data_IF_143687023551
#
_entry.id   IF_143687023551
#
_cell.length_a   1.000
_cell.length_b   1.000
_cell.length_c   1.000
_cell.angle_alpha   90.00
_cell.angle_beta   90.00
_cell.angle_gamma   90.00
#
_symmetry.space_group_name_H-M   'P 1'
#
loop_
_entity.id
_entity.type
_entity.pdbx_description
1 polymer ?
#
# COMPACT_ATOMS: atom_id res chain seq x y z
N UNK A 1 -13.69 -1.48 8.51
CA UNK A 1 -14.23 -2.54 8.40
C UNK A 1 -14.24 -3.32 9.72
N UNK A 2 -13.23 -3.59 10.13
CA UNK A 2 -13.63 -4.63 12.02
C UNK A 2 -14.22 -2.78 12.64
N UNK A 3 -13.65 -1.87 12.61
CA UNK A 3 -14.92 -0.47 13.76
C UNK A 3 -16.14 -0.54 12.99
N UNK A 4 -16.74 -0.65 12.31
CA UNK A 4 -17.94 -0.55 11.77
C UNK A 4 -18.11 -1.49 12.43
N UNK A 5 -18.28 -2.96 12.30
CA UNK A 5 -18.66 -4.06 13.31
C UNK A 5 -18.62 -4.29 14.26
N UNK A 6 -18.06 -3.77 14.71
CA UNK A 6 -17.64 -4.17 16.26
C UNK A 6 -18.63 -3.40 17.37
N UNK A 7 -19.37 -2.22 16.49
CA UNK A 7 -20.33 -0.93 17.21
C UNK A 7 -21.71 -1.49 16.95
N UNK A 8 -22.15 -2.50 16.11
CA UNK A 8 -23.04 -3.40 15.52
C UNK A 8 -23.56 -4.25 16.62
N UNK A 9 -23.16 -5.12 17.01
CA UNK A 9 -23.34 -5.87 18.27
C UNK A 9 -22.26 -5.91 19.28
N UNK A 10 -22.86 -6.09 20.44
CA UNK A 10 -22.53 -5.78 22.47
C UNK A 10 -21.34 -7.56 21.59
N UNK A 11 -20.14 -7.51 22.23
CA UNK A 11 -19.26 -8.94 22.87
C UNK A 11 -19.92 -9.28 23.63
N UNK A 12 -20.81 -9.53 24.52
CA UNK A 12 -21.61 -10.17 25.31
C UNK A 12 -22.44 -11.34 24.22
N UNK A 13 -23.47 -10.62 23.41
CA UNK A 13 -24.27 -10.84 22.14
C UNK A 13 -23.52 -11.63 20.96
N UNK A 14 -22.81 -11.24 20.86
CA UNK A 14 -22.00 -11.36 19.84
C UNK A 14 -22.22 -12.91 19.18
N UNK A 15 -21.90 -14.00 19.90
CA UNK A 15 -21.78 -15.43 19.22
C UNK A 15 -23.08 -15.61 19.06
N UNK A 16 -24.17 -15.15 19.31
CA UNK A 16 -25.68 -15.54 19.13
C UNK A 16 -26.32 -14.38 17.66
N UNK A 17 -25.52 -13.42 17.55
CA UNK A 17 -26.18 -12.11 16.93
C UNK A 17 -25.04 -11.85 15.62
N UNK A 18 -23.88 -12.52 15.67
CA UNK A 18 -22.96 -12.62 14.47
C UNK A 18 -22.94 -13.63 13.72
N UNK A 19 -23.63 -13.63 12.51
CA UNK A 19 -22.98 -14.93 11.26
C UNK A 19 -21.98 -14.14 10.39
N UNK A 20 -21.21 -14.87 10.61
CA UNK A 20 -19.86 -14.65 9.50
C UNK A 20 -19.88 -16.33 8.59
N UNK A 21 -20.10 -15.49 7.30
CA UNK A 21 -20.45 -16.57 6.05
C UNK A 21 -19.10 -16.28 4.49
N UNK A 22 -18.74 -17.07 4.16
CA UNK A 22 -18.04 -17.07 3.03
C UNK A 22 -18.63 -17.10 1.84
N UNK A 23 -18.68 -16.13 0.97
CA UNK A 23 -19.25 -16.36 -0.31
C UNK A 23 -19.17 -17.01 -1.28
N UNK A 24 -17.95 -18.40 -1.24
CA UNK A 24 -17.91 -19.79 -1.97
C UNK A 24 -18.46 -20.69 -1.36
N UNK A 25 -18.91 -20.77 -0.31
CA UNK A 25 -19.49 -22.10 0.85
C UNK A 25 -21.25 -21.47 0.71
N UNK A 26 -21.41 -20.45 0.68
CA UNK A 26 -22.64 -19.79 0.73
C UNK A 26 -23.77 -19.36 -0.51
N UNK A 27 -25.09 -19.56 -0.08
CA UNK A 27 -26.02 -19.33 -1.39
C UNK A 27 -26.79 -18.09 -0.67
N UNK A 28 -27.30 -17.03 -1.82
CA UNK A 28 -28.00 -16.03 -1.43
C UNK A 28 -29.10 -16.47 -0.97
N UNK A 29 -29.97 -17.55 -0.74
CA UNK A 29 -31.22 -18.00 0.18
C UNK A 29 -30.91 -18.02 1.59
N UNK A 30 -29.36 -18.74 2.11
CA UNK A 30 -29.39 -18.93 3.17
C UNK A 30 -28.69 -17.84 3.53
N UNK A 31 -28.48 -16.56 2.78
CA UNK A 31 -27.71 -15.45 3.66
C UNK A 31 -28.63 -14.73 4.04
N UNK A 32 -29.58 -14.38 3.09
CA UNK A 32 -31.33 -13.77 3.16
C UNK A 32 -31.76 -14.34 3.92
N UNK A 33 -32.43 -15.82 4.41
CA UNK A 33 -32.58 -16.16 4.99
C UNK A 33 -32.14 -15.71 6.86
N UNK A 34 -30.53 -15.78 6.90
CA UNK A 34 -29.83 -15.41 8.32
C UNK A 34 -30.51 -13.43 8.38
N UNK A 35 -30.03 -13.43 7.09
CA UNK A 35 -30.50 -11.73 7.41
C UNK A 35 -32.05 -11.38 8.08
N UNK A 36 -32.33 -11.93 7.41
CA UNK A 36 -34.30 -12.22 7.98
C UNK A 36 -34.61 -12.67 9.93
N UNK A 37 -33.82 -13.25 10.09
CA UNK A 37 -34.26 -13.78 11.38
C UNK A 37 -34.23 -12.64 12.19
N UNK A 38 -34.98 -12.54 13.71
CA UNK A 38 -34.51 -11.72 14.75
C UNK A 38 -33.36 -11.87 15.56
N UNK A 39 -32.67 -11.05 16.50
CA UNK A 39 -31.80 -10.91 17.16
C UNK A 39 -32.51 -11.20 18.33
N UNK A 40 -31.17 -12.07 19.23
CA UNK A 40 -31.24 -12.66 20.24
C UNK A 40 -30.73 -12.14 21.21
N UNK A 41 -31.93 -11.39 21.86
CA UNK A 41 -31.62 -10.52 23.74
C UNK A 41 -30.47 -9.46 23.14
N UNK A 42 -30.82 -8.76 21.75
CA UNK A 42 -29.73 -7.87 21.34
C UNK A 42 -30.59 -6.76 20.27
N UNK A 43 -30.61 -5.87 20.01
CA UNK A 43 -31.20 -4.69 19.05
C UNK A 43 -30.83 -5.28 17.56
N UNK A 44 -29.85 -5.30 17.64
CA UNK A 44 -29.51 -5.93 16.21
C UNK A 44 -28.48 -7.01 16.20
N UNK A 45 -28.62 -8.14 14.98
CA UNK A 45 -27.78 -8.97 14.23
C UNK A 45 -27.03 -8.19 13.18
N UNK A 46 -25.85 -8.88 13.04
CA UNK A 46 -24.88 -8.56 11.96
C UNK A 46 -24.72 -10.10 11.11
N UNK A 47 -24.75 -9.86 9.81
CA UNK A 47 -24.23 -10.71 8.75
C UNK A 47 -23.89 -10.40 7.90
N UNK A 48 -22.01 -11.19 7.98
CA UNK A 48 -21.25 -11.10 7.17
C UNK A 48 -21.15 -11.74 6.59
N UNK A 49 -21.09 -11.46 5.04
CA UNK A 49 -20.81 -12.25 3.80
C UNK A 49 -19.02 -11.85 3.60
N UNK A 50 -18.02 -12.53 4.19
CA UNK A 50 -16.81 -12.39 3.22
C UNK A 50 -16.43 -13.10 2.15
N UNK A 51 -15.17 -12.65 1.16
CA UNK A 51 -15.79 -12.68 -0.32
C UNK A 51 -16.85 -12.75 -1.01
N UNK A 52 -17.19 -11.70 -1.05
CA UNK A 52 -18.71 -12.05 -1.42
C UNK A 52 -18.56 -11.74 -2.94
N UNK A 53 -17.39 -11.63 -3.47
CA UNK A 53 -17.35 -11.96 -5.05
C UNK A 53 -17.13 -13.52 -5.40
N UNK A 54 -17.16 -14.17 -4.73
CA UNK A 54 -17.40 -15.68 -5.15
C UNK A 54 -18.44 -16.31 -4.52
N UNK A 55 -19.60 -15.13 -4.50
CA UNK A 55 -20.92 -15.78 -4.31
C UNK A 55 -21.64 -16.09 -6.16
N UNK A 56 -22.31 -17.17 -5.94
CA UNK A 56 -22.78 -17.83 -7.53
C UNK A 56 -23.82 -16.72 -8.17
N UNK A 57 -24.42 -16.15 -7.23
CA UNK A 57 -25.82 -15.03 -7.06
C UNK A 57 -25.90 -14.00 -8.18
N UNK A 58 -23.79 -13.41 -8.01
CA UNK A 58 -23.64 -12.52 -9.21
C UNK A 58 -23.92 -13.03 -10.91
N UNK A 59 -24.12 -13.63 -10.93
CA UNK A 59 -23.86 -14.29 -12.48
C UNK A 59 -25.65 -15.04 -12.59
N UNK A 60 -26.38 -15.09 -12.02
CA UNK A 60 -28.06 -15.46 -11.66
C UNK A 60 -29.03 -14.33 -11.73
N UNK A 61 -29.67 -14.23 -12.28
CA UNK A 61 -30.37 -13.00 -12.61
C UNK A 61 -31.48 -13.69 -11.70
N UNK A 62 -32.57 -14.26 -11.42
CA UNK A 62 -33.47 -14.89 -10.23
C UNK A 62 -32.73 -14.42 -9.10
N UNK A 63 -31.67 -15.31 -8.55
CA UNK A 63 -30.97 -14.64 -6.82
C UNK A 63 -30.71 -13.14 -7.02
N UNK A 64 -30.22 -12.61 -7.95
CA UNK A 64 -30.00 -10.97 -8.17
C UNK A 64 -31.29 -10.19 -7.72
N UNK A 65 -32.47 -10.67 -8.36
CA UNK A 65 -33.76 -10.44 -7.78
C UNK A 65 -34.01 -10.32 -6.50
N UNK A 66 -33.86 -11.64 -5.81
CA UNK A 66 -34.20 -11.79 -4.46
C UNK A 66 -33.34 -10.67 -3.74
N UNK A 67 -32.01 -10.56 -4.20
CA UNK A 67 -31.32 -9.79 -3.57
C UNK A 67 -31.73 -7.95 -3.50
N UNK A 68 -31.98 -8.14 -4.39
CA UNK A 68 -32.77 -6.23 -4.87
C UNK A 68 -34.01 -6.27 -4.01
N UNK A 69 -35.07 -7.17 -4.09
CA UNK A 69 -36.09 -7.23 -2.84
C UNK A 69 -36.33 -7.24 -1.96
N UNK A 70 -34.97 -7.79 -1.25
CA UNK A 70 -34.51 -7.59 0.24
C UNK A 70 -34.17 -6.48 0.21
N UNK A 71 -33.18 -5.85 -0.10
CA UNK A 71 -32.43 -4.67 -0.41
C UNK A 71 -33.72 -3.22 -0.63
N UNK A 72 -35.23 -3.60 -1.41
CA UNK A 72 -35.57 -2.41 -1.02
C UNK A 72 -36.43 -2.63 0.32
N UNK A 73 -36.85 -3.29 1.18
CA UNK A 73 -37.15 -3.45 2.35
C UNK A 73 -36.66 -4.39 3.30
N UNK A 74 -35.53 -4.21 3.88
CA UNK A 74 -34.65 -4.19 4.43
C UNK A 74 -34.84 -4.59 5.80
N UNK A 75 -34.72 -6.07 6.42
CA UNK A 75 -35.07 -5.63 8.12
C UNK A 75 -34.08 -4.84 8.88
N UNK A 76 -34.70 -3.97 9.74
CA UNK A 76 -34.00 -2.66 10.49
C UNK A 76 -33.16 -3.27 11.33
N UNK A 77 -33.47 -4.85 12.12
CA UNK A 77 -32.45 -4.73 13.08
C UNK A 77 -31.28 -5.21 12.18
N UNK A 78 -31.25 -6.06 10.88
CA UNK A 78 -29.69 -6.47 10.87
C UNK A 78 -29.55 -5.87 9.94
N UNK A 79 -27.88 -5.47 10.29
CA UNK A 79 -26.64 -4.57 9.41
C UNK A 79 -26.50 -6.23 8.35
N UNK A 80 -26.65 -6.28 7.10
CA UNK A 80 -26.36 -7.56 6.71
C UNK A 80 -24.85 -6.33 5.47
N UNK A 81 -23.89 -7.29 5.34
CA UNK A 81 -22.54 -6.98 4.86
C UNK A 81 -22.22 -7.74 3.71
N UNK A 82 -21.78 -7.05 2.67
CA UNK A 82 -21.28 -7.58 1.23
C UNK A 82 -19.64 -7.56 1.63
N UNK A 83 -18.65 -8.32 1.75
CA UNK A 83 -17.24 -8.02 2.03
C UNK A 83 -16.72 -8.40 0.56
N UNK A 84 -16.09 -7.28 -0.52
CA UNK A 84 -15.65 -7.45 -1.77
C UNK A 84 -13.69 -7.25 -1.41
N UNK A 85 -13.23 -8.14 -2.36
CA UNK A 85 -11.92 -8.58 -1.80
C UNK A 85 -11.35 -8.69 -3.28
N UNK A 86 -10.23 -7.44 -3.35
CA UNK A 86 -9.61 -7.69 -4.66
C UNK A 86 -10.80 -7.50 -6.07
N UNK A 87 -11.62 -7.48 -6.43
CA UNK A 87 -12.41 -7.09 -7.74
C UNK A 87 -13.87 -5.67 -7.42
N UNK A 88 -13.86 -5.45 -7.95
CA UNK A 88 -15.05 -4.83 -8.31
C UNK A 88 -16.35 -5.37 -8.28
N UNK A 89 -17.30 -4.97 -7.57
CA UNK A 89 -18.87 -4.93 -8.12
C UNK A 89 -19.31 -4.49 -9.70
N UNK A 90 -20.50 -5.12 -9.65
CA UNK A 90 -20.74 -4.56 -11.02
C UNK A 90 -22.11 -3.59 -10.88
N UNK A 91 -21.60 -2.55 -10.91
CA UNK A 91 -22.64 -1.57 -10.60
C UNK A 91 -23.97 -1.22 -11.88
N UNK A 92 -23.69 -1.74 -12.53
CA UNK A 92 -25.14 -1.93 -13.18
C UNK A 92 -26.15 -2.39 -13.34
N UNK A 93 -25.53 -3.72 -12.48
CA UNK A 93 -26.79 -4.37 -12.28
C UNK A 93 -28.29 -3.50 -10.95
N UNK A 94 -29.47 -3.96 -11.26
CA UNK A 94 -30.71 -3.75 -10.54
C UNK A 94 -30.37 -3.81 -9.01
N UNK A 95 -29.82 -4.81 -8.86
CA UNK A 95 -29.46 -5.25 -7.45
C UNK A 95 -28.35 -4.32 -6.54
N UNK A 96 -27.36 -3.82 -7.49
CA UNK A 96 -26.30 -2.91 -6.83
C UNK A 96 -26.23 -1.88 -6.71
N UNK A 97 -28.16 -1.49 -7.81
CA UNK A 97 -28.13 0.06 -7.83
C UNK A 97 -28.99 0.11 -6.54
N UNK A 98 -30.21 -0.55 -6.23
CA UNK A 98 -30.86 -0.84 -5.03
C UNK A 98 -30.46 -1.03 -3.53
N UNK A 99 -29.01 -1.48 -4.10
CA UNK A 99 -28.51 -1.76 -2.69
C UNK A 99 -27.40 -0.50 -2.42
N UNK A 100 -26.96 0.51 -3.27
CA UNK A 100 -26.44 1.39 -3.32
C UNK A 100 -27.70 2.53 -2.52
N UNK A 101 -28.90 2.33 -3.15
CA UNK A 101 -29.80 3.64 -3.14
C UNK A 101 -30.43 3.52 -1.56
N UNK A 102 -30.28 2.01 -1.54
CA UNK A 102 -31.18 1.94 0.29
C UNK A 102 -29.97 1.36 1.36
N UNK A 103 -28.79 1.42 0.73
CA UNK A 103 -27.71 1.31 1.65
C UNK A 103 -26.55 1.93 1.73
N UNK A 104 -25.49 1.17 1.85
CA UNK A 104 -24.10 2.32 1.71
C UNK A 104 -23.20 0.57 0.94
N UNK A 105 -22.79 1.89 -0.03
CA UNK A 105 -21.83 1.21 -1.33
C UNK A 105 -20.34 2.11 -0.95
N UNK A 106 -19.88 1.23 -0.15
CA UNK A 106 -18.56 1.09 0.21
C UNK A 106 -17.69 1.24 -0.17
N UNK A 107 -17.03 1.99 -1.38
CA UNK A 107 -15.62 1.54 -2.08
C UNK A 107 -14.03 2.17 -1.78
N UNK A 108 -13.47 1.40 -1.40
CA UNK A 108 -11.91 1.28 -0.77
C UNK A 108 -10.92 1.11 -1.65
N UNK A 109 -10.84 2.24 -2.83
CA UNK A 109 -10.06 1.98 -3.58
C UNK A 109 -8.14 2.11 -3.00
N UNK A 110 -7.54 1.50 -3.83
CA UNK A 110 -6.04 1.47 -3.34
C UNK A 110 -5.63 3.05 -3.66
N UNK A 111 -5.06 3.73 -2.38
CA UNK A 111 -4.09 4.66 -2.83
C UNK A 111 -3.08 4.29 -3.79
N UNK A 112 -2.86 5.49 -4.69
CA UNK A 112 -2.25 5.83 -5.61
C UNK A 112 -0.87 6.42 -5.07
N UNK A 113 0.41 5.41 -5.62
CA UNK A 113 1.49 5.92 -5.03
C UNK A 113 1.82 7.77 -4.58
N UNK A 114 1.25 8.55 -6.15
CA UNK A 114 1.55 10.00 -6.23
C UNK A 114 0.52 10.93 -5.30
N UNK A 115 -0.41 9.98 -4.31
CA UNK A 115 -1.60 10.55 -3.79
C UNK A 115 -0.95 10.24 -2.16
N UNK A 116 -0.11 9.23 -1.92
CA UNK A 116 0.30 8.61 -0.42
C UNK A 116 0.90 9.67 0.25
N UNK A 117 1.83 10.70 -0.05
CA UNK A 117 2.51 11.89 0.73
C UNK A 117 0.89 12.36 1.61
N UNK A 118 0.48 12.40 0.18
CA UNK A 118 -0.91 13.54 0.96
C UNK A 118 -1.98 13.16 1.90
N UNK A 119 -2.04 10.95 1.43
CA UNK A 119 -2.92 10.57 2.64
C UNK A 119 -2.46 10.84 3.83
N UNK A 120 -0.78 10.27 3.76
CA UNK A 120 -0.20 9.99 4.59
C UNK A 120 -0.43 11.50 6.18
N UNK A 121 -0.34 12.63 4.90
CA UNK A 121 -0.56 14.40 5.67
C UNK A 121 -1.70 13.96 5.99
N UNK A 122 -2.64 13.90 5.51
CA UNK A 122 -4.06 13.97 6.20
C UNK A 122 -4.40 12.84 7.49
N UNK A 123 -3.65 11.91 7.21
CA UNK A 123 -4.03 10.69 8.17
C UNK A 123 -3.49 11.35 9.73
N UNK A 124 -1.77 11.50 9.66
CA UNK A 124 -1.09 12.38 10.92
C UNK A 124 -1.97 13.47 11.67
N UNK A 125 -2.58 14.14 10.48
CA UNK A 125 -2.98 15.57 11.37
C UNK A 125 -4.82 14.42 12.25
N UNK A 126 -5.41 13.59 11.62
CA UNK A 126 -6.73 12.93 12.40
C UNK A 126 -6.23 12.24 13.41
N UNK A 127 -4.90 11.69 13.52
CA UNK A 127 -3.79 11.44 15.00
C UNK A 127 -3.79 12.60 16.05
N UNK A 128 -4.25 13.80 15.32
CA UNK A 128 -3.80 15.17 16.69
C UNK A 128 -2.43 15.62 16.24
N UNK A 129 -1.48 15.14 15.21
CA UNK A 129 -0.26 15.55 15.15
C UNK A 129 0.24 16.33 13.70
N UNK A 130 1.02 17.14 13.51
CA UNK A 130 1.41 17.71 12.35
C UNK A 130 2.65 16.89 11.65
N UNK A 131 2.48 16.93 10.37
CA UNK A 131 3.63 16.55 9.08
C UNK A 131 4.19 17.79 7.98
N UNK A 132 5.41 17.92 8.34
CA UNK A 132 6.32 18.33 7.38
C UNK A 132 6.39 17.79 5.71
N UNK A 133 6.59 18.59 5.03
CA UNK A 133 7.04 18.05 3.54
C UNK A 133 7.75 17.08 3.66
N UNK A 134 8.47 17.15 4.03
CA UNK A 134 10.15 16.12 3.34
C UNK A 134 9.49 15.06 4.64
N UNK A 135 9.02 15.22 5.96
CA UNK A 135 9.37 14.04 6.54
C UNK A 135 7.87 12.90 5.96
N UNK A 136 6.98 13.78 5.49
CA UNK A 136 5.71 13.48 4.38
C UNK A 136 6.46 12.06 3.60
N UNK A 137 7.25 12.99 2.95
CA UNK A 137 7.89 12.16 1.67
C UNK A 137 8.62 10.75 1.93
N UNK A 138 9.46 10.98 3.16
CA UNK A 138 10.18 10.33 3.39
C UNK A 138 9.17 8.97 4.23
N UNK A 139 8.42 9.30 4.48
CA UNK A 139 7.37 8.28 4.77
C UNK A 139 6.89 7.72 3.97
N UNK A 140 6.31 8.04 2.93
CA UNK A 140 5.33 7.88 1.35
C UNK A 140 6.80 7.11 0.92
N UNK A 141 7.86 7.46 0.61
CA UNK A 141 8.90 6.64 0.38
C UNK A 141 8.94 5.27 0.80
N UNK A 142 9.77 5.33 1.85
CA UNK A 142 10.05 4.00 3.04
C UNK A 142 9.15 3.36 3.06
N UNK A 143 7.66 3.40 3.68
CA UNK A 143 6.52 2.74 3.93
C UNK A 143 5.80 2.25 2.96
N UNK A 144 5.83 3.18 1.57
CA UNK A 144 4.97 2.59 0.56
C UNK A 144 4.37 2.60 0.49
N UNK A 145 2.72 1.91 -0.54
CA UNK A 145 1.55 1.62 -0.46
C UNK A 145 0.98 0.77 0.55
N UNK A 146 1.65 0.22 1.64
CA UNK A 146 1.18 -0.90 2.68
C UNK A 146 0.60 0.32 4.05
N UNK A 147 -0.78 0.90 3.65
CA UNK A 147 -1.36 1.40 4.25
C UNK A 147 -1.13 1.10 5.35
N UNK A 148 -1.36 -0.03 5.91
CA UNK A 148 -1.08 -1.03 7.31
C UNK A 148 -0.17 -0.97 8.02
N UNK A 149 1.05 -0.51 7.39
CA UNK A 149 2.46 -0.46 7.96
C UNK A 149 2.47 1.18 8.36
N UNK A 150 1.91 2.16 7.03
CA UNK A 150 1.55 3.38 7.46
C UNK A 150 1.39 3.61 8.83
N UNK A 151 -0.41 3.38 9.12
CA UNK A 151 -0.53 3.13 10.22
C UNK A 151 -0.69 3.26 11.60
N UNK A 152 0.23 1.86 11.33
CA UNK A 152 1.22 1.01 12.53
C UNK A 152 2.37 2.36 13.19
N UNK A 153 2.90 2.52 11.45
CA UNK A 153 3.97 4.06 12.28
C UNK A 153 3.47 4.93 12.67
N UNK A 154 2.19 5.54 11.83
CA UNK A 154 2.27 6.27 13.02
C UNK A 154 1.46 6.53 14.18
N UNK A 155 0.40 5.02 14.55
CA UNK A 155 0.39 5.02 15.93
C UNK A 155 1.45 4.89 17.00
N UNK A 156 2.61 4.24 16.79
CA UNK A 156 4.02 4.27 17.72
C UNK A 156 4.44 5.74 17.39
N UNK A 157 4.32 6.64 17.02
CA UNK A 157 4.61 8.54 16.88
C UNK A 157 3.32 8.56 17.68
N UNK A 158 2.15 8.24 17.51
CA UNK A 158 1.11 9.15 18.68
C UNK A 158 1.46 8.55 19.62
N UNK A 159 1.57 7.75 20.04
CA UNK A 159 1.76 6.74 21.93
C UNK A 159 2.91 7.54 22.55
N UNK A 160 3.85 8.39 21.01
CA UNK A 160 5.29 8.76 21.85
C UNK A 160 5.70 9.85 21.76
N UNK A 161 4.56 10.68 21.52
CA UNK A 161 4.77 12.60 21.19
C UNK A 161 3.57 12.80 21.86
N UNK A 162 3.84 13.84 22.62
CA UNK A 162 2.71 15.11 23.04
C UNK A 162 1.40 15.03 22.06
N UNK A 163 0.23 15.11 22.14
CA UNK A 163 -0.52 16.01 20.96
C UNK A 163 0.03 16.96 20.53
N UNK A 164 -0.52 17.40 19.08
CA UNK A 164 0.06 18.74 18.37
C UNK A 164 1.70 18.97 18.17
N UNK A 165 2.54 17.71 18.41
CA UNK A 165 3.63 17.61 18.04
C UNK A 165 4.13 18.15 16.68
N UNK A 166 5.23 18.27 15.94
CA UNK A 166 5.43 17.89 14.61
C UNK A 166 6.68 17.13 14.46
N UNK A 167 5.99 16.23 13.30
CA UNK A 167 6.42 15.39 12.99
C UNK A 167 7.68 15.52 12.12
N UNK A 168 8.68 15.56 12.31
CA UNK A 168 10.01 16.22 11.28
C UNK A 168 10.72 14.57 11.07
N UNK A 169 11.89 14.95 10.02
CA UNK A 169 12.57 13.60 9.30
C UNK A 169 13.97 13.23 10.40
N UNK A 170 13.79 13.86 11.76
CA UNK A 170 14.42 13.54 12.86
C UNK A 170 13.49 12.82 13.89
N UNK A 171 12.10 13.23 14.12
CA UNK A 171 11.36 12.47 14.96
C UNK A 171 11.41 10.94 14.13
N UNK A 172 11.07 10.74 13.00
CA UNK A 172 11.29 9.69 12.03
C UNK A 172 12.18 8.82 12.70
N UNK A 173 13.54 9.54 12.35
CA UNK A 173 14.67 8.46 12.34
C UNK A 173 14.92 8.07 13.85
N UNK A 174 14.45 8.97 14.97
CA UNK A 174 14.59 8.48 16.75
C UNK A 174 13.31 7.45 16.77
N UNK A 175 12.45 7.47 16.69
CA UNK A 175 11.50 7.06 16.72
C UNK A 175 10.85 5.67 15.81
N UNK A 176 11.10 5.72 14.67
CA UNK A 176 10.95 4.35 13.33
C UNK A 176 12.22 3.78 12.93
N UNK A 177 13.29 4.81 13.83
CA UNK A 177 14.28 3.93 12.91
C UNK A 177 14.78 4.51 11.41
N UNK A 178 14.12 5.61 10.62
CA UNK A 178 14.39 5.40 8.88
C UNK A 178 15.78 6.49 9.33
N UNK A 179 16.64 6.58 8.73
CA UNK A 179 17.84 7.23 8.52
C UNK A 179 17.07 8.37 7.71
N UNK A 180 17.39 9.90 7.57
CA UNK A 180 17.43 10.76 6.50
C UNK A 180 17.96 10.61 5.81
N UNK A 181 19.49 10.31 6.08
CA UNK A 181 20.74 10.69 5.00
C UNK A 181 21.10 9.25 4.37
N UNK A 182 21.18 8.20 5.12
CA UNK A 182 21.61 6.82 4.63
C UNK A 182 20.34 5.68 5.13
N UNK A 183 19.68 6.52 3.86
CA UNK A 183 18.39 5.48 3.21
C UNK A 183 18.72 5.22 2.08
N UNK A 184 18.00 4.08 1.55
CA UNK A 184 17.42 3.14 -0.14
C UNK A 184 17.25 4.52 -0.93
N UNK A 185 16.35 5.85 -0.75
CA UNK A 185 15.94 6.34 -1.49
C UNK A 185 17.23 7.69 -1.75
N UNK A 186 17.73 7.80 -0.42
CA UNK A 186 18.87 9.12 -0.69
C UNK A 186 20.16 8.18 -1.51
N UNK A 187 20.07 6.61 -1.68
CA UNK A 187 21.57 6.16 -2.58
C UNK A 187 20.49 5.78 -3.95
N UNK A 188 19.04 6.06 -4.17
CA UNK A 188 18.61 6.43 -5.52
C UNK A 188 18.93 7.80 -5.92
N UNK A 189 19.24 8.66 -5.41
CA UNK A 189 18.86 10.36 -5.29
C UNK A 189 20.89 10.47 -5.32
N UNK A 190 21.69 9.82 -5.01
CA UNK A 190 23.33 9.93 -5.44
C UNK A 190 23.53 9.42 -6.48
N UNK A 191 22.54 7.83 -6.61
CA UNK A 191 23.23 7.63 -7.96
C UNK A 191 22.63 8.14 -8.98
N UNK A 192 21.39 9.08 -9.38
CA UNK A 192 20.83 9.41 -9.99
C UNK A 192 21.61 10.93 -10.60
N UNK A 193 22.21 11.67 -9.53
CA UNK A 193 22.88 12.83 -9.68
C UNK A 193 24.62 12.11 -9.91
N UNK A 194 24.89 11.01 -9.97
CA UNK A 194 26.07 10.74 -10.21
C UNK A 194 27.03 10.50 -9.31
N UNK A 195 27.02 11.20 -8.02
CA UNK A 195 27.25 11.80 -6.35
C UNK A 195 28.45 10.14 -5.91
N UNK A 196 29.00 10.24 -7.08
CA UNK A 196 30.28 8.64 -6.02
C UNK A 196 30.23 9.20 -4.79
N UNK A 197 30.67 10.36 -4.05
CA UNK A 197 31.18 10.40 -2.98
C UNK A 197 29.77 10.19 -1.47
N UNK A 198 28.69 10.86 -2.20
CA UNK A 198 27.25 10.27 -1.09
C UNK A 198 27.43 8.86 -1.49
N UNK A 199 26.52 8.30 -2.39
CA UNK A 199 26.89 6.65 -2.70
C UNK A 199 27.41 6.06 -1.84
N UNK A 200 28.93 6.44 -2.23
CA UNK A 200 29.92 5.51 -1.38
C UNK A 200 29.94 5.52 0.36
N UNK A 201 29.22 6.65 0.82
CA UNK A 201 29.05 6.97 2.28
C UNK A 201 27.70 6.28 2.47
N UNK A 202 26.80 5.88 1.83
CA UNK A 202 25.32 5.38 2.08
C UNK A 202 25.88 3.81 2.14
N UNK A 203 26.12 3.28 0.99
CA UNK A 203 26.88 1.91 0.79
C UNK A 203 27.37 1.63 2.16
N UNK A 204 28.72 2.27 2.14
CA UNK A 204 29.79 2.57 3.90
C UNK A 204 28.36 1.65 5.10
N UNK A 205 27.59 3.04 5.02
CA UNK A 205 26.62 3.03 5.97
C UNK A 205 25.31 1.57 6.43
N UNK A 206 24.97 0.96 4.94
CA UNK A 206 24.23 -0.10 5.29
C UNK A 206 25.29 -1.33 5.55
N UNK A 207 26.18 -1.21 5.06
CA UNK A 207 27.69 -2.70 4.89
C UNK A 207 27.95 -2.81 6.62
N UNK A 208 27.85 -1.39 7.42
CA UNK A 208 28.13 -1.61 8.81
C UNK A 208 26.52 -1.66 9.57
N UNK A 209 25.49 -1.53 9.00
CA UNK A 209 24.22 -1.83 9.68
C UNK A 209 22.95 -2.95 8.34
N UNK A 210 23.58 -4.48 8.33
CA UNK A 210 23.08 -5.10 7.30
C UNK A 210 21.31 -5.60 7.72
N UNK A 211 21.15 -5.55 9.07
CA UNK A 211 20.41 -5.43 9.54
C UNK A 211 19.35 -4.19 9.41
N UNK A 212 19.42 -3.43 9.40
CA UNK A 212 18.46 -2.61 8.92
C UNK A 212 17.84 -2.10 7.69
N UNK A 213 19.20 -2.47 6.73
CA UNK A 213 19.22 -2.44 5.18
C UNK A 213 19.83 -3.96 4.38
N UNK A 214 18.84 -4.66 4.38
CA UNK A 214 19.16 -5.66 3.85
C UNK A 214 19.06 -5.60 2.43
N UNK A 215 20.32 -6.82 1.90
CA UNK A 215 20.18 -6.29 0.01
C UNK A 215 18.92 -6.65 -0.23
N UNK A 216 18.33 -7.70 -0.17
CA UNK A 216 16.63 -7.94 -0.61
C UNK A 216 16.08 -6.89 -0.43
N UNK A 217 15.82 -5.90 0.13
CA UNK A 217 15.47 -4.90 0.43
C UNK A 217 15.57 -3.50 -0.42
N UNK A 218 17.07 -3.59 -0.61
CA UNK A 218 17.95 -2.56 -1.41
C UNK A 218 17.56 -2.75 -3.00
N UNK A 219 17.96 -3.91 -3.77
CA UNK A 219 17.91 -4.23 -4.61
C UNK A 219 16.58 -4.11 -5.44
N UNK A 220 15.40 -4.46 -5.23
CA UNK A 220 13.94 -4.37 -5.73
C UNK A 220 13.86 -2.63 -5.70
N UNK A 221 14.13 -2.32 -4.74
CA UNK A 221 13.94 -0.92 -4.86
C UNK A 221 14.87 0.24 -6.15
N UNK A 222 16.07 0.04 -5.84
CA UNK A 222 16.93 0.12 -7.07
C UNK A 222 16.37 -0.26 -8.22
N UNK A 223 15.99 -1.44 -8.71
CA UNK A 223 15.47 -2.22 -9.73
C UNK A 223 14.16 -0.98 -9.64
N UNK A 224 13.29 -1.03 -9.06
CA UNK A 224 12.48 0.12 -9.93
C UNK A 224 12.38 1.53 -9.68
N UNK A 225 13.48 1.61 -8.93
CA UNK A 225 14.02 3.23 -9.91
C UNK A 225 15.18 3.15 -11.35
N UNK A 226 14.98 2.67 -11.39
CA UNK A 226 15.71 2.11 -13.18
C UNK A 226 14.54 2.02 -13.84
N UNK A 227 13.69 1.39 -13.22
CA UNK A 227 12.58 0.64 -14.33
C UNK A 227 11.70 1.94 -14.86
N UNK A 228 11.55 2.63 -14.04
CA UNK A 228 10.83 4.05 -13.92
C UNK A 228 11.54 4.83 -14.53
N UNK A 229 13.02 5.33 -14.75
CA UNK A 229 13.91 5.51 -15.35
C UNK A 229 13.79 5.32 -16.73
N UNK A 230 14.13 4.07 -17.17
CA UNK A 230 13.72 3.78 -18.18
C UNK A 230 12.31 3.91 -19.24
N UNK A 231 11.44 3.98 -18.37
CA UNK A 231 10.13 4.23 -18.88
C UNK A 231 9.87 5.48 -19.10
N UNK A 232 10.66 6.68 -18.58
CA UNK A 232 11.25 8.17 -18.63
C UNK A 232 11.44 8.48 -20.17
N UNK A 233 12.91 7.61 -20.57
CA UNK A 233 13.03 8.03 -21.58
C UNK A 233 12.12 7.56 -22.76
N UNK A 234 11.03 6.39 -22.76
CA UNK A 234 10.28 6.10 -23.68
C UNK A 234 8.89 7.14 -23.95
N UNK A 235 9.12 8.25 -22.96
CA UNK A 235 7.97 9.20 -22.49
C UNK A 235 8.26 10.19 -23.93
N UNK A 236 6.55 10.11 -24.55
CA UNK A 236 6.89 11.41 -25.33
C UNK A 236 6.42 13.01 -24.22
N UNK A 237 5.36 12.63 -24.14
CA UNK A 237 4.91 13.90 -22.72
C UNK A 237 6.00 13.75 -21.58
N UNK A 238 6.83 14.53 -21.51
CA UNK A 238 7.86 15.05 -20.08
C UNK A 238 7.20 15.64 -19.18
N UNK A 239 5.96 16.22 -19.56
CA UNK A 239 5.61 17.06 -18.40
C UNK A 239 5.48 16.51 -17.35
N UNK A 240 5.85 17.33 -16.10
CA UNK A 240 5.41 16.48 -14.32
C UNK A 240 4.40 15.70 -14.10
N UNK A 241 3.16 16.42 -15.09
CA UNK A 241 2.25 15.42 -14.12
C UNK A 241 2.06 14.19 -15.39
N UNK A 242 1.97 14.35 -16.87
CA UNK A 242 1.79 13.20 -17.75
C UNK A 242 3.03 11.72 -16.88
N UNK A 243 4.35 12.31 -17.25
CA UNK A 243 5.32 11.39 -16.55
C UNK A 243 4.91 10.88 -15.28
N UNK A 244 4.32 11.94 -14.41
CA UNK A 244 4.23 11.05 -13.02
C UNK A 244 3.02 9.82 -12.96
N UNK A 245 2.46 10.33 -13.59
CA UNK A 245 1.02 9.55 -13.77
C UNK A 245 1.31 7.98 -15.00
N UNK A 246 1.99 8.39 -15.70
CA UNK A 246 3.16 7.21 -16.75
C UNK A 246 3.84 5.88 -15.69
N UNK A 247 4.64 6.88 -15.10
CA UNK A 247 6.10 6.40 -14.17
C UNK A 247 5.29 5.64 -12.47
N UNK A 248 4.17 5.87 -12.33
CA UNK A 248 3.26 5.83 -10.97
C UNK A 248 4.20 6.82 -9.80
N UNK A 249 4.79 7.49 -10.52
CA UNK A 249 5.28 8.66 -8.93
C UNK A 249 4.68 9.78 -8.85
N UNK A 250 5.62 10.24 -7.42
CA UNK A 250 5.05 11.68 -7.03
C UNK A 250 5.55 12.36 -8.36
N UNK A 251 4.72 13.76 -8.77
CA UNK A 251 5.09 14.78 -9.28
C UNK A 251 6.38 15.63 -9.17
N UNK A 252 6.64 15.60 -7.58
CA UNK A 252 7.83 16.06 -7.27
C UNK A 252 9.68 15.36 -7.95
N UNK A 253 9.09 13.81 -8.04
CA UNK A 253 10.18 12.76 -7.65
C UNK A 253 10.72 13.34 -9.66
N UNK A 254 9.88 13.92 -10.18
CA UNK A 254 9.79 13.69 -11.74
C UNK A 254 11.55 14.31 -12.29
N UNK A 255 11.58 15.31 -11.78
CA UNK A 255 12.78 16.23 -12.01
C UNK A 255 13.76 15.40 -11.23
N UNK A 256 13.99 15.00 -10.24
CA UNK A 256 15.03 13.71 -10.10
C UNK A 256 15.10 12.72 -11.08
N UNK A 257 14.45 11.91 -11.89
CA UNK A 257 14.30 11.08 -13.16
C UNK A 257 14.40 12.02 -15.04
N UNK A 258 14.26 13.20 -14.77
CA UNK A 258 14.99 14.11 -15.75
C UNK A 258 16.04 14.07 -15.67
N UNK A 259 16.71 14.91 -14.40
CA UNK A 259 18.51 15.09 -14.15
C UNK A 259 19.27 13.50 -14.59
N UNK A 260 18.21 12.21 -13.96
CA UNK A 260 19.00 11.00 -13.74
C UNK A 260 19.24 10.95 -15.26
N UNK A 261 17.87 10.81 -15.95
CA UNK A 261 17.62 10.65 -17.55
C UNK A 261 19.23 11.17 -18.78
N UNK A 262 19.53 12.04 -18.02
CA UNK A 262 20.99 12.49 -19.08
C UNK A 262 22.01 12.08 -18.79
N UNK A 263 22.71 11.14 -17.25
CA UNK A 263 23.23 10.61 -16.86
C UNK A 263 23.49 9.41 -17.50
N UNK A 264 22.49 8.74 -17.09
CA UNK A 264 21.80 7.31 -17.78
C UNK A 264 21.14 6.81 -19.21
N UNK A 265 22.26 6.87 -20.32
CA UNK A 265 21.13 6.33 -21.39
C UNK A 265 20.35 4.87 -21.25
N UNK A 266 19.83 4.53 -22.27
CA UNK A 266 18.98 3.72 -22.01
C UNK A 266 19.95 2.35 -22.43
N UNK A 267 20.92 2.29 -23.19
CA UNK A 267 21.78 1.10 -22.85
C UNK A 267 22.48 0.68 -21.34
N UNK A 268 22.82 1.91 -21.02
CA UNK A 268 23.22 1.61 -19.77
C UNK A 268 22.41 1.16 -18.78
N UNK A 269 21.27 1.75 -19.11
CA UNK A 269 19.87 1.26 -17.93
C UNK A 269 20.16 -0.07 -17.94
N UNK A 270 20.20 -0.82 -19.50
CA UNK A 270 19.94 -2.41 -19.74
C UNK A 270 21.01 -3.08 -19.19
N UNK A 271 21.93 -2.54 -18.79
CA UNK A 271 23.07 -3.27 -18.22
C UNK A 271 23.25 -3.33 -16.49
N UNK A 272 22.73 -2.02 -16.36
CA UNK A 272 22.24 -2.04 -14.58
C UNK A 272 21.30 -3.46 -14.49
N UNK A 273 20.33 -3.05 -15.25
CA UNK A 273 19.25 -4.92 -14.95
C UNK A 273 19.80 -6.07 -14.61
N UNK A 274 21.28 -6.12 -15.80
CA UNK A 274 22.24 -7.08 -15.62
C UNK A 274 22.77 -7.10 -14.37
N UNK A 275 23.57 -6.00 -14.07
CA UNK A 275 24.25 -5.90 -12.57
C UNK A 275 23.18 -5.92 -11.58
N UNK A 276 22.10 -6.12 -11.18
CA UNK A 276 20.87 -6.06 -10.45
C UNK A 276 20.31 -7.05 -10.10
N UNK A 277 20.02 -7.82 -11.31
CA UNK A 277 20.12 -9.27 -11.26
C UNK A 277 20.83 -10.46 -10.91
N UNK A 278 22.58 -10.09 -11.06
CA UNK A 278 23.57 -10.57 -10.71
C UNK A 278 23.59 -10.76 -8.71
N UNK A 279 23.72 -9.52 -8.39
CA UNK A 279 23.21 -9.09 -6.88
C UNK A 279 22.23 -9.82 -6.25
N UNK A 280 21.40 -9.57 -6.92
CA UNK A 280 20.28 -10.88 -6.36
C UNK A 280 20.32 -11.77 -6.55
N UNK A 281 21.05 -12.96 -7.47
CA UNK A 281 21.32 -13.92 -7.73
C UNK A 281 22.37 -14.52 -6.45
N UNK A 282 23.23 -13.75 -6.34
CA UNK A 282 24.51 -13.27 -5.28
C UNK A 282 24.04 -13.58 -3.57
N UNK A 283 22.55 -12.63 -3.84
CA UNK A 283 22.37 -12.39 -2.12
C UNK A 283 21.48 -13.84 -1.85
N UNK A 284 20.72 -14.74 -2.81
CA UNK A 284 19.84 -15.82 -2.61
C UNK A 284 21.44 -16.77 -2.73
N UNK A 285 22.49 -16.70 -2.52
CA UNK A 285 23.60 -17.74 -2.64
C UNK A 285 23.85 -18.32 -3.69
N UNK A 286 24.03 -17.83 -4.83
CA UNK A 286 23.81 -18.61 -6.61
C UNK A 286 25.54 -17.88 -6.27
N UNK A 287 26.20 -18.77 -6.77
CA UNK A 287 27.52 -18.60 -7.21
C UNK A 287 28.81 -18.18 -6.48
N UNK A 288 28.45 -17.51 -5.35
CA UNK A 288 29.81 -17.32 -3.96
C UNK A 288 29.01 -17.59 -2.66
N UNK A 289 28.82 -18.50 -1.82
CA UNK A 289 28.46 -18.61 -0.66
C UNK A 289 29.22 -17.61 0.82
N UNK A 290 30.57 -16.89 0.11
CA UNK A 290 31.08 -16.64 1.11
C UNK A 290 31.14 -15.03 1.18
N UNK A 291 30.41 -14.53 0.05
CA UNK A 291 30.55 -12.87 -0.19
C UNK A 291 29.43 -12.20 0.76
N UNK A 292 30.14 -11.51 1.45
CA UNK A 292 28.97 -10.55 2.39
C UNK A 292 27.85 -9.71 1.90
N UNK A 293 26.95 -9.48 2.03
CA UNK A 293 25.91 -8.76 1.58
C UNK A 293 26.76 -7.34 1.13
N UNK A 294 27.44 -6.50 2.34
CA UNK A 294 27.55 -5.46 1.79
C UNK A 294 28.84 -4.92 0.41
N UNK A 295 29.59 -6.39 0.71
CA UNK A 295 30.51 -6.18 -0.60
C UNK A 295 29.67 -6.57 -1.97
N UNK A 296 28.43 -7.23 -1.60
CA UNK A 296 27.78 -7.46 -3.13
C UNK A 296 26.96 -6.28 -3.42
N UNK A 297 26.99 -4.92 -2.58
CA UNK A 297 26.14 -3.94 -2.46
C UNK A 297 26.87 -3.26 -3.48
N UNK A 298 28.44 -3.29 -2.60
CA UNK A 298 29.40 -2.52 -3.07
C UNK A 298 29.75 -2.43 -4.20
N UNK A 299 29.98 -3.78 -4.63
CA UNK A 299 30.09 -4.24 -6.47
C UNK A 299 29.45 -3.75 -6.90
N UNK A 300 28.32 -3.68 -7.02
CA UNK A 300 27.07 -3.47 -7.86
C UNK A 300 27.02 -1.91 -7.82
N UNK A 301 26.97 -1.10 -6.70
CA UNK A 301 27.36 0.29 -7.04
C UNK A 301 28.25 0.85 -7.74
N UNK A 302 29.45 0.22 -7.93
CA UNK A 302 30.44 0.91 -8.29
C UNK A 302 29.90 0.35 -9.96
N UNK A 303 29.84 -0.66 -9.94
CA UNK A 303 29.52 -0.79 -11.97
C UNK A 303 28.73 -0.19 -12.15
N UNK A 304 27.33 0.84 -11.54
CA UNK A 304 26.25 1.47 -11.67
C UNK A 304 26.66 2.36 -12.29
N UNK A 305 27.95 3.34 -11.75
CA UNK A 305 28.66 4.62 -11.45
C UNK A 305 29.94 4.76 -12.37
N UNK A 306 30.07 3.77 -12.85
CA UNK A 306 31.35 3.85 -13.87
C UNK A 306 30.72 3.24 -15.26
#
# INVERSE_FOLDING_TARGET
>A
MKVLLACTVDEASKDFNETVVYGRDSDINQILASARRFPMMAERQLVLVKEAQDLKCWKRKDELEKLAAYAESPVSSTVLVFAYMNKKIDGRSKAVKTLSKNGILFLSEKVRDYKLSQWITSYVQDQGLTLNGQASQLLSEYLGNDLRKVVNEISKLKISLPAGSEVTSEVIEKHIGISKDYNVFELQRALGAKDVGKASRIVNHFEANPKSNPLAMVIPVLSAYFSKLFVYHGLKDKSQQAAAKSMGCSPYAVRDYSEASRVYAVNKIARIFSYLRDADRKSKGQGNATISEGMILRETIFKILH
#
